data_IF_381979090790
#
_entry.id   IF_381979090790
#
_cell.length_a   1.000
_cell.length_b   1.000
_cell.length_c   1.000
_cell.angle_alpha   90.00
_cell.angle_beta   90.00
_cell.angle_gamma   90.00
#
_symmetry.space_group_name_H-M   'P 1'
#
loop_
_entity.id
_entity.type
_entity.pdbx_description
1 polymer ?
#
# COMPACT_ATOMS: atom_id res chain seq x y z
N UNK A 1 6.59 26.33 31.88
CA UNK A 1 7.43 25.87 31.93
C UNK A 1 6.76 23.94 31.10
N UNK A 2 7.99 24.30 30.07
CA UNK A 2 7.32 23.00 29.17
C UNK A 2 8.21 21.42 29.60
N UNK A 3 7.46 20.51 29.63
CA UNK A 3 7.84 19.36 29.96
C UNK A 3 8.66 18.57 29.26
N UNK A 4 9.75 18.81 28.51
CA UNK A 4 10.64 17.50 28.28
C UNK A 4 10.35 16.09 28.24
N UNK A 5 9.68 15.53 27.54
CA UNK A 5 9.35 13.83 27.49
C UNK A 5 10.77 13.80 27.60
N UNK A 6 11.60 13.38 28.77
CA UNK A 6 12.95 12.35 28.42
C UNK A 6 12.41 11.18 27.23
N UNK A 7 13.31 11.33 26.59
CA UNK A 7 13.35 10.33 25.36
C UNK A 7 14.22 9.17 25.63
N UNK A 8 13.73 7.88 26.55
CA UNK A 8 14.96 6.79 26.67
C UNK A 8 15.74 6.29 26.24
N UNK A 9 16.72 6.19 26.50
CA UNK A 9 17.71 5.41 25.18
C UNK A 9 16.66 4.12 24.13
N UNK A 10 16.85 4.69 22.63
CA UNK A 10 15.55 3.92 21.84
C UNK A 10 16.20 2.62 21.70
N UNK A 11 15.38 1.30 21.94
CA UNK A 11 15.12 0.41 20.97
C UNK A 11 15.05 0.96 20.04
N UNK A 12 15.44 0.21 18.78
CA UNK A 12 15.27 0.39 17.13
C UNK A 12 14.01 -0.05 17.26
N UNK A 13 13.30 0.97 16.55
CA UNK A 13 11.60 0.93 16.77
C UNK A 13 11.42 0.65 14.97
N UNK A 14 10.73 -0.42 14.83
CA UNK A 14 10.06 -1.16 13.66
C UNK A 14 8.42 -0.09 13.28
N UNK A 15 8.34 0.38 12.48
CA UNK A 15 7.33 1.08 12.27
C UNK A 15 6.38 1.13 11.22
N UNK A 16 4.90 1.10 11.02
CA UNK A 16 4.36 0.68 9.53
C UNK A 16 3.73 2.14 9.83
N UNK A 17 3.36 2.20 8.02
CA UNK A 17 2.52 3.53 7.79
C UNK A 17 1.41 3.19 6.59
N UNK A 18 0.54 3.57 6.65
CA UNK A 18 -0.28 3.88 5.12
C UNK A 18 -0.88 5.39 5.00
N UNK A 19 -1.39 5.51 3.68
CA UNK A 19 -1.43 6.83 3.23
C UNK A 19 -3.32 6.77 2.54
N UNK A 20 -4.43 7.58 3.16
CA UNK A 20 -5.14 7.48 2.71
C UNK A 20 -5.76 8.63 2.31
N UNK A 21 -7.38 9.14 1.78
CA UNK A 21 -8.45 9.92 1.76
C UNK A 21 -8.78 9.91 2.90
N UNK A 22 -9.47 10.88 3.59
CA UNK A 22 -10.89 10.90 4.41
C UNK A 22 -11.58 9.50 4.70
N UNK A 23 -12.29 8.99 3.66
CA UNK A 23 -13.40 7.73 3.11
C UNK A 23 -12.45 7.19 3.37
N UNK A 24 -11.24 6.44 3.17
CA UNK A 24 -10.50 5.63 3.18
C UNK A 24 -10.05 5.43 4.64
N UNK A 25 -10.62 6.44 5.12
CA UNK A 25 -9.91 6.60 6.87
C UNK A 25 -10.09 4.79 7.91
N UNK A 26 -11.85 4.25 7.46
CA UNK A 26 -11.78 3.03 8.38
C UNK A 26 -11.03 2.05 8.06
N UNK A 27 -10.35 1.86 6.82
CA UNK A 27 -9.69 1.12 6.16
C UNK A 27 -8.30 1.08 6.98
N UNK A 28 -7.53 2.33 6.86
CA UNK A 28 -6.06 2.54 7.69
C UNK A 28 -6.65 2.47 9.19
N UNK A 29 -7.65 2.62 9.83
CA UNK A 29 -7.82 2.22 11.47
C UNK A 29 -7.72 0.80 11.51
N UNK A 30 -8.26 0.24 10.71
CA UNK A 30 -8.75 -1.33 10.67
C UNK A 30 -7.46 -1.79 10.37
N UNK A 31 -6.45 -1.44 9.59
CA UNK A 31 -5.06 -2.06 9.67
C UNK A 31 -4.34 -1.62 10.51
N UNK A 32 -4.09 -0.43 10.87
CA UNK A 32 -3.48 -0.09 12.43
C UNK A 32 -3.91 -0.91 13.52
N UNK A 33 -4.97 -1.30 13.91
CA UNK A 33 -5.74 -1.87 14.83
C UNK A 33 -4.71 -3.75 14.43
N UNK A 34 -5.13 -4.49 13.19
CA UNK A 34 -4.28 -5.42 12.82
C UNK A 34 -2.90 -5.61 12.57
N UNK A 35 -2.28 -4.48 12.61
CA UNK A 35 -0.70 -4.64 12.86
C UNK A 35 -0.36 -3.94 14.21
N UNK A 36 -0.97 -3.42 15.03
CA UNK A 36 -0.31 -3.23 15.81
C UNK A 36 -0.73 -4.44 17.11
N UNK A 37 -1.93 -5.36 17.06
CA UNK A 37 -2.23 -6.66 17.55
C UNK A 37 -1.16 -7.63 17.03
N UNK A 38 0.09 -7.91 16.01
CA UNK A 38 0.90 -8.42 16.13
C UNK A 38 1.57 -8.29 16.36
N UNK A 39 2.56 -6.63 16.48
CA UNK A 39 3.52 -6.10 16.31
C UNK A 39 3.25 -5.06 17.66
N UNK A 40 3.13 -5.46 18.99
CA UNK A 40 2.78 -4.31 20.05
C UNK A 40 3.74 -3.37 20.28
N UNK A 41 5.09 -3.59 19.94
CA UNK A 41 6.19 -2.69 20.24
C UNK A 41 6.58 -1.98 19.35
N UNK A 42 5.86 -2.02 18.40
CA UNK A 42 5.87 -1.22 16.95
C UNK A 42 5.03 0.10 16.77
N UNK A 43 5.37 1.25 16.00
CA UNK A 43 4.45 2.40 15.77
C UNK A 43 3.48 2.23 14.79
N UNK A 44 2.71 2.94 14.10
CA UNK A 44 1.75 2.97 13.27
C UNK A 44 1.53 4.56 12.95
N UNK A 45 2.16 5.20 11.31
CA UNK A 45 1.65 5.95 11.27
C UNK A 45 0.52 6.24 10.16
N UNK A 46 -0.95 6.88 9.74
CA UNK A 46 -1.36 7.61 8.68
C UNK A 46 -1.18 8.60 8.44
N UNK A 47 -0.47 9.30 7.20
CA UNK A 47 -0.96 10.28 6.39
C UNK A 47 -2.20 10.13 5.79
N UNK A 48 -2.62 11.57 5.95
CA UNK A 48 -4.45 11.64 5.56
C UNK A 48 -3.74 12.90 4.09
N UNK A 49 -4.33 12.67 3.17
CA UNK A 49 -4.18 13.70 2.17
C UNK A 49 -5.77 14.52 2.07
N UNK A 50 -5.75 15.08 2.83
CA UNK A 50 -6.20 16.34 3.61
C UNK A 50 -5.89 17.27 4.52
N UNK A 51 -6.86 17.77 5.44
CA UNK A 51 -6.43 18.79 6.26
C UNK A 51 -7.05 18.54 7.71
N UNK A 52 -6.53 18.93 8.31
CA UNK A 52 -7.34 18.61 10.15
C UNK A 52 -8.99 19.31 9.98
N UNK A 53 -9.52 19.98 9.20
CA UNK A 53 -10.85 20.47 9.10
C UNK A 53 -11.86 19.40 8.90
N UNK A 54 -11.45 18.66 7.86
CA UNK A 54 -12.04 17.34 7.49
C UNK A 54 -11.99 15.95 7.92
N UNK A 55 -10.85 16.00 8.86
CA UNK A 55 -10.84 15.00 10.14
C UNK A 55 -10.45 15.25 11.31
N UNK A 56 -10.95 16.39 12.29
CA UNK A 56 -10.55 17.18 13.50
C UNK A 56 -10.11 15.78 14.38
N UNK A 57 -10.91 14.78 14.90
CA UNK A 57 -10.88 13.81 15.21
C UNK A 57 -9.00 13.08 15.52
N UNK A 58 -8.71 13.39 14.30
CA UNK A 58 -7.58 12.41 13.64
C UNK A 58 -6.46 13.73 14.05
N UNK A 59 -6.80 14.78 14.85
CA UNK A 59 -5.35 15.31 15.04
C UNK A 59 -5.17 14.87 16.51
N UNK A 60 -3.84 14.10 16.33
CA UNK A 60 -3.00 13.23 17.51
C UNK A 60 -2.27 12.63 17.16
N UNK A 61 -0.75 12.12 17.96
CA UNK A 61 0.03 11.62 17.25
C UNK A 61 0.13 10.76 16.73
N UNK A 62 0.50 10.39 15.61
CA UNK A 62 0.83 9.30 14.60
C UNK A 62 -0.29 9.16 13.26
N UNK A 63 -0.72 10.88 13.35
CA UNK A 63 -1.38 11.01 12.35
C UNK A 63 -0.65 12.49 11.40
N UNK A 64 -0.65 11.97 9.86
CA UNK A 64 0.19 13.29 9.52
C UNK A 64 -0.52 13.71 8.17
N UNK A 65 -1.24 14.96 8.03
CA UNK A 65 -2.19 15.46 6.98
C UNK A 65 -0.78 15.79 5.96
N UNK A 66 -1.20 16.09 4.39
CA UNK A 66 -0.56 16.52 3.75
C UNK A 66 0.30 17.90 3.71
N UNK A 67 -0.83 19.08 4.39
CA UNK A 67 -0.03 20.17 4.43
C UNK A 67 0.90 19.95 5.53
N UNK A 68 1.05 18.85 6.78
CA UNK A 68 2.33 18.75 7.07
C UNK A 68 4.19 18.50 6.51
N UNK A 69 3.42 18.18 5.39
CA UNK A 69 4.64 17.90 4.80
C UNK A 69 4.98 19.28 3.61
N UNK A 70 6.66 19.54 4.31
CA UNK A 70 6.62 20.82 3.94
C UNK A 70 7.72 20.83 2.39
N UNK A 71 7.23 20.32 1.30
CA UNK A 71 7.48 19.88 -0.28
C UNK A 71 6.63 20.76 -1.07
N UNK A 72 7.36 21.61 -1.73
CA UNK A 72 7.08 22.46 -2.44
C UNK A 72 6.02 21.86 -4.22
N UNK A 73 6.35 20.71 -4.45
CA UNK A 73 6.19 19.59 -5.31
C UNK A 73 4.78 19.28 -5.02
N UNK A 74 4.08 19.61 -3.54
CA UNK A 74 2.91 18.85 -3.63
C UNK A 74 1.58 19.22 -4.06
N UNK A 75 1.68 21.13 -3.56
CA UNK A 75 0.55 22.09 -4.09
C UNK A 75 0.21 21.43 -5.85
N UNK A 76 1.39 21.62 -6.95
CA UNK A 76 1.72 21.46 -7.72
C UNK A 76 1.04 19.70 -8.48
N UNK A 77 0.97 19.17 -7.54
CA UNK A 77 0.45 17.18 -7.44
C UNK A 77 -0.94 17.34 -6.61
N UNK A 78 -1.29 17.79 -6.38
CA UNK A 78 -3.25 18.02 -6.09
C UNK A 78 -4.01 18.48 -6.99
N UNK A 79 -2.98 19.63 -7.81
CA UNK A 79 -3.75 20.18 -8.19
C UNK A 79 -4.60 19.40 -10.01
N UNK A 80 -3.19 18.42 -9.76
CA UNK A 80 -2.57 17.56 -10.92
C UNK A 80 -3.20 16.14 -10.94
N UNK A 81 -3.23 15.40 -10.11
CA UNK A 81 -3.51 13.61 -9.84
C UNK A 81 -5.00 14.00 -9.37
N UNK A 82 -5.68 12.99 -10.01
CA UNK A 82 -6.79 12.52 -8.95
C UNK A 82 -6.73 11.91 -8.00
N UNK A 83 -7.63 11.46 -7.08
CA UNK A 83 -7.86 10.92 -5.56
C UNK A 83 -6.77 9.74 -5.66
N UNK A 84 -6.71 8.79 -6.37
CA UNK A 84 -5.97 7.72 -6.37
C UNK A 84 -4.21 7.65 -6.75
N UNK A 85 -4.54 8.73 -7.99
CA UNK A 85 -3.02 8.96 -8.10
C UNK A 85 -2.30 9.77 -7.14
N UNK A 86 -2.90 10.80 -6.50
CA UNK A 86 -2.30 11.52 -5.20
C UNK A 86 -1.94 10.27 -4.34
N UNK A 87 -2.91 10.06 -4.25
CA UNK A 87 -2.63 8.86 -2.65
C UNK A 87 -1.64 8.32 -3.20
N UNK A 88 -1.06 7.44 -4.29
CA UNK A 88 -0.28 6.62 -4.54
C UNK A 88 1.20 7.34 -4.78
N UNK A 89 1.00 8.64 -5.68
CA UNK A 89 2.44 9.33 -5.54
C UNK A 89 3.11 10.23 -4.44
N UNK A 90 2.29 10.24 -3.44
CA UNK A 90 2.56 10.73 -1.74
C UNK A 90 3.81 9.62 -1.00
N UNK A 91 3.45 8.15 -1.54
CA UNK A 91 3.99 7.42 -0.49
C UNK A 91 5.66 7.80 -0.32
N UNK A 92 6.10 8.13 -0.77
CA UNK A 92 7.45 8.39 -0.80
C UNK A 92 7.49 10.03 0.08
N UNK A 93 6.59 10.46 -0.21
CA UNK A 93 6.51 11.93 0.36
C UNK A 93 6.38 11.46 2.21
N UNK A 94 5.46 10.76 2.10
CA UNK A 94 5.44 10.25 3.80
C UNK A 94 6.20 9.44 4.26
N UNK A 95 7.13 8.75 3.72
CA UNK A 95 8.09 7.88 3.97
C UNK A 95 9.10 8.54 4.13
N UNK A 96 9.64 9.81 3.54
CA UNK A 96 11.02 10.48 3.99
C UNK A 96 10.56 11.44 5.16
N UNK A 97 9.16 12.18 5.24
CA UNK A 97 8.89 12.46 6.47
C UNK A 97 8.98 11.87 7.36
N UNK A 98 8.55 11.01 7.71
CA UNK A 98 8.30 9.91 8.92
C UNK A 98 10.01 9.63 9.10
N UNK A 99 10.34 8.99 7.99
CA UNK A 99 12.10 8.95 8.60
C UNK A 99 12.89 10.44 9.20
N UNK A 100 12.40 11.47 8.41
CA UNK A 100 13.02 12.57 9.39
C UNK A 100 12.83 12.74 10.37
N UNK A 101 11.26 12.95 11.00
CA UNK A 101 11.04 13.28 12.18
C UNK A 101 10.95 12.42 13.16
N UNK A 102 11.51 10.47 12.96
CA UNK A 102 11.10 9.81 14.02
C UNK A 102 12.66 8.88 13.71
N UNK A 103 13.45 9.75 14.03
CA UNK A 103 14.97 8.93 13.85
C UNK A 103 15.27 7.53 14.65
N UNK A 104 14.34 7.57 15.44
CA UNK A 104 14.48 5.94 16.20
C UNK A 104 14.12 4.78 15.43
N UNK A 105 12.71 5.18 14.29
CA UNK A 105 12.56 4.09 13.10
C UNK A 105 13.64 3.77 13.20
N UNK A 106 14.18 2.44 12.50
CA UNK A 106 15.11 2.32 11.67
C UNK A 106 14.86 1.24 10.70
N UNK A 107 13.16 0.87 10.66
CA UNK A 107 12.41 -0.29 9.80
C UNK A 107 11.19 0.38 9.91
N UNK A 108 10.65 1.43 8.48
CA UNK A 108 9.57 0.88 8.07
C UNK A 108 8.96 0.43 6.94
N UNK A 109 7.65 0.65 7.35
CA UNK A 109 6.83 -0.88 6.08
C UNK A 109 5.94 -0.17 5.99
N UNK A 110 5.53 0.07 4.90
CA UNK A 110 4.68 0.73 3.77
C UNK A 110 3.41 -0.84 4.08
N UNK A 111 2.01 0.10 4.03
CA UNK A 111 0.78 -1.20 3.85
C UNK A 111 -0.10 -0.38 2.78
N UNK A 112 -0.63 -0.84 2.16
CA UNK A 112 -1.91 0.10 1.64
C UNK A 112 -3.12 -0.11 2.36
N UNK A 113 -4.35 0.78 2.51
CA UNK A 113 -5.05 0.72 3.37
C UNK A 113 -5.67 -0.62 3.38
N UNK A 114 -6.01 -1.02 2.10
CA UNK A 114 -7.04 -2.06 1.66
C UNK A 114 -6.35 -3.91 2.17
N UNK A 115 -5.32 -3.08 3.04
CA UNK A 115 -4.66 -4.43 3.95
C UNK A 115 -5.09 -4.89 5.38
N UNK A 116 -5.06 -6.14 5.52
CA UNK A 116 -4.66 -6.67 7.03
C UNK A 116 -3.95 -7.28 7.39
N UNK A 117 -2.91 -7.46 8.72
CA UNK A 117 -2.77 -7.94 8.83
C UNK A 117 -3.02 -9.59 10.02
N UNK A 118 -2.50 -10.41 9.58
CA UNK A 118 -2.96 -11.55 10.61
C UNK A 118 -1.74 -12.71 10.87
N UNK A 119 -0.19 -11.75 10.85
CA UNK A 119 0.76 -12.37 11.77
C UNK A 119 2.38 -11.44 11.89
N UNK A 120 3.02 -11.74 12.49
CA UNK A 120 4.05 -10.80 13.10
C UNK A 120 4.57 -10.56 12.04
N UNK A 121 5.26 -9.15 11.94
CA UNK A 121 6.75 -8.51 10.40
C UNK A 121 7.65 -8.88 10.82
N UNK A 122 8.21 -10.67 10.49
CA UNK A 122 9.44 -10.83 11.15
C UNK A 122 10.56 -9.82 10.22
N UNK A 123 11.70 -9.74 10.83
CA UNK A 123 12.61 -9.29 9.90
C UNK A 123 13.35 -10.14 8.88
N UNK A 124 13.20 -10.12 7.36
CA UNK A 124 13.68 -10.88 6.42
C UNK A 124 15.25 -11.13 6.25
N UNK A 125 15.16 -9.40 6.25
CA UNK A 125 16.77 -8.75 5.49
C UNK A 125 17.27 -7.65 6.27
N UNK A 126 18.17 -7.47 5.85
CA UNK A 126 18.95 -5.91 6.58
C UNK A 126 19.06 -5.20 5.12
N UNK A 127 17.96 -5.45 4.40
CA UNK A 127 18.58 -4.58 2.65
C UNK A 127 17.70 -3.24 3.03
N UNK A 128 18.35 -2.31 2.08
CA UNK A 128 18.02 -0.90 2.15
C UNK A 128 16.09 -0.87 1.79
N UNK A 129 16.23 -1.77 0.99
CA UNK A 129 14.74 -1.62 0.42
C UNK A 129 14.36 -2.91 -0.13
N UNK A 130 13.09 -3.20 0.78
CA UNK A 130 12.25 -4.62 -0.03
C UNK A 130 10.92 -4.56 -0.47
N UNK A 131 10.99 -5.12 -1.80
CA UNK A 131 9.88 -5.18 -3.16
C UNK A 131 9.29 -6.17 -2.78
N UNK A 132 7.79 -6.47 -2.85
CA UNK A 132 7.16 -7.38 -3.13
C UNK A 132 6.53 -7.74 -4.48
N UNK A 133 6.73 -8.88 -5.31
CA UNK A 133 6.55 -9.06 -6.53
C UNK A 133 4.93 -9.42 -6.43
N UNK A 134 4.16 -9.48 -7.67
CA UNK A 134 2.82 -9.89 -7.70
C UNK A 134 2.48 -11.17 -7.15
N UNK A 135 4.05 -12.20 -8.48
CA UNK A 135 3.81 -13.17 -8.20
C UNK A 135 5.35 -14.07 -7.71
N UNK A 136 5.28 -14.84 -7.28
CA UNK A 136 6.37 -15.86 -7.00
C UNK A 136 6.84 -16.74 -7.41
N UNK A 137 5.94 -17.45 -8.23
CA UNK A 137 6.15 -18.53 -9.29
C UNK A 137 6.09 -18.25 -11.04
N UNK A 138 6.44 -19.39 -11.60
CA UNK A 138 5.93 -19.17 -13.13
C UNK A 138 4.97 -20.26 -13.41
N UNK A 139 3.69 -19.73 -14.27
CA UNK A 139 2.48 -20.41 -13.70
C UNK A 139 2.30 -20.45 -15.39
N UNK A 140 3.02 -20.18 -16.46
CA UNK A 140 2.98 -20.31 -17.32
C UNK A 140 1.58 -21.59 -18.33
N UNK A 141 1.45 -22.46 -17.86
CA UNK A 141 0.14 -23.80 -18.31
C UNK A 141 -1.10 -23.87 -17.41
N UNK A 142 -0.70 -23.12 -16.46
CA UNK A 142 -2.02 -22.88 -15.74
C UNK A 142 -3.02 -21.69 -16.16
N UNK A 143 -4.60 -22.28 -16.44
CA UNK A 143 -5.25 -21.22 -16.44
C UNK A 143 -5.61 -20.11 -15.32
N UNK A 144 -5.07 -18.87 -16.21
CA UNK A 144 -4.98 -17.77 -15.36
C UNK A 144 -6.02 -16.75 -15.65
N UNK A 145 -6.07 -16.38 -14.56
CA UNK A 145 -7.51 -15.18 -14.38
C UNK A 145 -7.22 -14.34 -15.57
N UNK A 146 -8.36 -13.39 -16.25
CA UNK A 146 -7.98 -12.93 -17.65
C UNK A 146 -7.16 -11.65 -17.11
N UNK A 147 -7.72 -11.18 -16.16
CA UNK A 147 -7.08 -10.14 -15.45
C UNK A 147 -5.88 -9.79 -14.66
N UNK A 148 -5.17 -11.11 -14.50
CA UNK A 148 -4.32 -11.23 -13.75
C UNK A 148 -3.54 -12.03 -14.35
N UNK A 149 -2.84 -12.17 -15.42
CA UNK A 149 -2.34 -13.02 -16.56
C UNK A 149 -0.82 -12.76 -16.50
N UNK A 150 -0.07 -13.73 -16.79
CA UNK A 150 1.33 -13.23 -16.56
C UNK A 150 1.72 -11.65 -17.45
N UNK A 151 1.00 -11.59 -18.78
CA UNK A 151 1.00 -10.78 -19.69
C UNK A 151 0.48 -8.96 -18.75
N UNK A 152 -0.36 -8.82 -17.89
CA UNK A 152 -0.65 -8.15 -17.22
C UNK A 152 0.65 -7.66 -15.95
N UNK A 153 1.43 -8.36 -15.62
CA UNK A 153 2.71 -7.90 -15.21
C UNK A 153 3.40 -7.03 -15.99
N UNK A 154 3.56 -6.79 -17.14
CA UNK A 154 4.71 -6.21 -18.42
C UNK A 154 3.77 -4.82 -18.30
N UNK A 155 2.13 -4.81 -17.79
CA UNK A 155 1.66 -3.46 -17.96
C UNK A 155 1.28 -2.84 -16.98
N UNK A 156 1.50 -3.45 -15.79
CA UNK A 156 1.12 -2.97 -14.95
C UNK A 156 1.98 -2.78 -13.57
N UNK A 157 3.04 -3.93 -13.72
CA UNK A 157 4.13 -3.88 -12.84
C UNK A 157 4.60 -5.46 -12.67
N UNK A 158 6.27 -6.03 -12.03
CA UNK A 158 6.37 -6.97 -11.53
C UNK A 158 5.89 -6.87 -10.31
N UNK A 159 6.66 -5.56 -9.30
CA UNK A 159 6.15 -5.53 -7.73
C UNK A 159 5.05 -4.95 -7.89
N UNK A 160 4.73 -5.38 -6.43
CA UNK A 160 3.06 -4.55 -5.83
C UNK A 160 3.40 -3.67 -4.79
N UNK A 161 3.35 -1.79 -4.76
CA UNK A 161 3.46 -0.84 -4.32
C UNK A 161 2.69 -1.13 -3.01
N UNK A 162 1.76 -1.89 -2.89
CA UNK A 162 0.61 -1.80 -1.75
C UNK A 162 1.49 -2.45 -0.44
N UNK A 163 2.94 -3.19 -0.35
CA UNK A 163 3.67 -3.82 -0.02
C UNK A 163 5.09 -3.14 -0.14
N UNK A 164 5.94 -2.97 0.65
CA UNK A 164 7.42 -2.46 0.65
C UNK A 164 7.95 -1.93 2.29
N UNK A 165 9.35 -2.16 2.35
CA UNK A 165 10.09 -1.57 3.57
C UNK A 165 11.29 -1.25 3.20
N UNK A 166 11.35 -0.46 3.99
CA UNK A 166 13.03 0.59 4.21
C UNK A 166 13.42 0.95 5.28
N UNK A 167 14.94 -0.07 5.39
CA UNK A 167 15.75 0.48 6.51
C UNK A 167 16.49 1.59 6.43
N UNK A 168 16.59 1.96 7.47
CA UNK A 168 17.58 3.79 7.80
C UNK A 168 18.77 3.62 6.80
N UNK A 169 18.78 3.66 6.22
CA UNK A 169 19.95 3.44 5.45
C UNK A 169 20.28 4.33 4.03
N UNK A 170 21.40 5.06 3.93
CA UNK A 170 21.71 6.00 2.73
C UNK A 170 20.76 5.60 1.10
N UNK A 171 20.98 4.63 1.12
CA UNK A 171 20.04 4.41 -0.41
C UNK A 171 19.05 4.12 -0.22
N UNK A 172 18.11 3.59 0.92
CA UNK A 172 16.81 3.97 1.05
C UNK A 172 16.41 5.64 0.91
N UNK A 173 17.18 6.66 1.43
CA UNK A 173 16.82 7.75 1.51
C UNK A 173 17.23 8.11 -0.44
N UNK A 174 18.07 7.38 -0.58
CA UNK A 174 18.26 8.03 -2.12
C UNK A 174 17.19 6.86 -3.24
N UNK A 175 17.01 6.48 -3.10
CA UNK A 175 15.35 5.64 -3.75
C UNK A 175 14.18 6.17 -3.31
N UNK A 176 13.85 6.80 -2.05
CA UNK A 176 13.00 7.94 -1.87
C UNK A 176 13.20 8.92 -2.43
N UNK A 177 14.18 9.93 -2.42
CA UNK A 177 14.22 10.95 -3.24
C UNK A 177 14.46 10.58 -4.75
N UNK A 178 14.87 9.65 -5.32
CA UNK A 178 14.53 9.28 -6.97
C UNK A 178 12.89 9.05 -7.59
N UNK A 179 12.35 8.48 -6.33
CA UNK A 179 10.97 8.17 -6.64
C UNK A 179 10.04 9.08 -6.54
N UNK A 180 10.23 10.17 -5.86
CA UNK A 180 9.68 11.43 -5.46
C UNK A 180 9.64 12.41 -6.88
N UNK A 181 10.86 12.31 -7.14
CA UNK A 181 10.69 12.68 -8.63
C UNK A 181 10.40 12.73 -9.82
N UNK A 182 10.14 11.23 -10.19
CA UNK A 182 9.14 10.46 -10.77
C UNK A 182 8.34 11.12 -10.66
N UNK A 183 7.55 10.43 -9.44
CA UNK A 183 6.36 11.08 -9.22
C UNK A 183 5.60 12.34 -9.20
N UNK A 184 5.95 13.37 -9.01
CA UNK A 184 6.26 14.40 -8.74
C UNK A 184 5.03 14.87 -10.87
N UNK A 185 6.04 13.87 -11.50
CA UNK A 185 5.07 14.66 -12.80
C UNK A 185 4.88 12.84 -13.66
N UNK A 186 4.56 11.95 -13.04
CA UNK A 186 4.37 10.75 -13.92
C UNK A 186 3.49 9.83 -13.31
N UNK A 187 3.21 10.28 -12.16
CA UNK A 187 1.78 9.02 -10.76
C UNK A 187 0.64 8.86 -11.35
N UNK A 188 0.36 9.14 -12.77
CA UNK A 188 -0.87 8.98 -13.41
C UNK A 188 -1.35 7.56 -13.06
N UNK A 189 -2.77 6.76 -13.06
CA UNK A 189 -2.88 5.91 -14.04
C UNK A 189 -3.70 5.74 -15.08
N UNK A 190 -2.65 5.37 -16.39
CA UNK A 190 -2.71 5.17 -17.82
C UNK A 190 -1.74 4.71 -18.50
N UNK A 191 -2.24 2.91 -18.04
CA UNK A 191 -1.54 1.77 -18.73
C UNK A 191 -1.14 1.71 -20.37
N UNK A 192 -1.72 2.71 -20.64
CA UNK A 192 -1.67 2.53 -22.40
C UNK A 192 -0.43 3.60 -22.47
N UNK A 193 -0.29 4.43 -22.00
CA UNK A 193 0.93 5.41 -21.87
C UNK A 193 1.95 5.05 -21.21
N UNK A 194 2.01 3.54 -20.60
CA UNK A 194 3.03 3.04 -19.80
C UNK A 194 3.26 3.63 -18.89
N UNK A 195 2.31 4.17 -17.67
CA UNK A 195 1.92 4.35 -16.50
C UNK A 195 0.97 4.35 -15.59
N UNK A 196 1.54 3.49 -14.24
CA UNK A 196 0.27 2.78 -13.96
C UNK A 196 0.71 3.45 -12.08
N UNK A 197 0.46 4.70 -11.72
CA UNK A 197 1.12 5.13 -10.24
C UNK A 197 2.25 5.35 -9.95
N UNK A 198 2.69 4.67 -9.05
CA UNK A 198 3.72 4.64 -8.34
C UNK A 198 4.61 3.62 -8.45
N UNK A 199 3.22 1.92 -8.45
CA UNK A 199 4.32 0.96 -9.21
C UNK A 199 4.63 0.55 -10.05
N UNK A 200 4.62 0.56 -11.18
CA UNK A 200 5.30 0.66 -12.67
C UNK A 200 6.93 0.85 -12.53
N UNK A 201 7.43 2.24 -11.51
CA UNK A 201 8.72 2.84 -11.31
C UNK A 201 9.39 1.35 -10.60
N UNK A 202 8.81 0.97 -9.82
CA UNK A 202 9.04 0.30 -8.95
C UNK A 202 10.10 -1.76 -9.46
N UNK A 203 9.84 -1.33 -11.43
CA UNK A 203 10.84 -2.19 -12.25
C UNK A 203 11.75 -1.78 -12.61
N UNK A 204 12.13 -0.71 -12.30
CA UNK A 204 13.51 -0.38 -12.51
C UNK A 204 14.55 -0.35 -11.08
N UNK A 205 13.66 -0.57 -9.90
CA UNK A 205 14.85 -0.51 -9.15
C UNK A 205 15.91 -0.85 -8.86
N UNK A 206 16.11 -2.32 -9.64
CA UNK A 206 17.14 -3.33 -9.24
C UNK A 206 18.35 -2.86 -10.67
N UNK A 207 17.85 -1.69 -11.21
CA UNK A 207 18.62 -1.03 -12.37
C UNK A 207 20.05 -0.25 -11.80
N UNK A 208 19.02 0.42 -10.51
CA UNK A 208 19.50 1.89 -10.06
C UNK A 208 20.05 2.18 -8.51
N UNK A 209 19.49 0.47 -7.88
CA UNK A 209 19.97 0.27 -6.28
C UNK A 209 20.58 -1.07 -6.08
N UNK A 210 21.20 -1.28 -5.52
CA UNK A 210 22.58 -2.34 -4.84
C UNK A 210 21.49 -3.41 -3.84
N UNK A 211 21.65 -2.38 -2.93
CA UNK A 211 20.79 -2.75 -1.42
C UNK A 211 19.27 -3.72 -1.76
N UNK A 212 18.66 -4.35 -2.59
CA UNK A 212 17.35 -4.40 -2.63
C UNK A 212 17.20 -6.01 -2.28
N UNK A 213 16.11 -6.20 -1.48
CA UNK A 213 15.61 -7.77 -1.54
C UNK A 213 14.04 -7.51 -2.01
N UNK A 214 13.91 -9.02 -2.61
CA UNK A 214 12.73 -9.50 -3.61
C UNK A 214 12.19 -10.23 -1.93
N UNK A 215 11.00 -10.03 -1.41
CA UNK A 215 10.76 -10.71 -0.68
C UNK A 215 9.18 -11.65 -1.46
N UNK A 216 9.98 -13.05 -1.65
CA UNK A 216 9.29 -14.33 -1.77
C UNK A 216 8.43 -15.29 -1.02
N UNK A 217 8.39 -14.71 -0.33
CA UNK A 217 7.73 -15.40 1.23
C UNK A 217 6.27 -15.29 0.89
N UNK A 218 5.57 -16.86 0.64
CA UNK A 218 4.01 -16.48 0.13
C UNK A 218 3.21 -15.69 1.16
N UNK A 219 3.38 -15.95 2.06
CA UNK A 219 2.34 -15.34 3.33
C UNK A 219 1.99 -14.05 3.80
N UNK A 220 3.08 -13.12 2.68
CA UNK A 220 3.30 -11.89 2.29
C UNK A 220 2.43 -11.18 1.33
N UNK A 221 1.83 -10.53 1.33
CA UNK A 221 1.24 -9.78 -0.04
C UNK A 221 0.36 -10.48 -0.31
N UNK A 222 -0.32 -11.51 -0.08
CA UNK A 222 -1.06 -11.91 -0.69
C UNK A 222 -2.49 -11.69 -0.61
N UNK A 223 -3.12 -11.91 -2.07
CA UNK A 223 -3.86 -10.85 -2.74
C UNK A 223 -4.88 -11.83 -3.98
N UNK A 224 -5.73 -11.31 -4.68
CA UNK A 224 -6.85 -11.82 -5.92
C UNK A 224 -5.23 -12.17 -6.83
N UNK A 225 -4.59 -11.01 -7.06
CA UNK A 225 -3.73 -11.76 -8.18
C UNK A 225 -2.32 -12.91 -8.20
N UNK A 226 -2.49 -13.60 -7.00
CA UNK A 226 -1.81 -14.66 -6.89
C UNK A 226 -2.16 -15.66 -6.22
N UNK A 227 -3.23 -15.76 -6.04
CA UNK A 227 -3.83 -17.07 -5.61
C UNK A 227 -3.92 -18.45 -6.52
N UNK A 228 -3.92 -17.84 -7.76
CA UNK A 228 -3.53 -19.27 -8.60
C UNK A 228 -2.45 -19.98 -8.03
N UNK A 229 -1.50 -19.41 -7.42
CA UNK A 229 -0.08 -19.82 -6.74
C UNK A 229 0.19 -20.17 -5.34
N UNK A 230 -0.69 -19.53 -4.55
CA UNK A 230 -0.98 -19.56 -3.21
C UNK A 230 -2.31 -20.50 -2.57
N UNK A 231 -2.24 -21.65 -1.96
CA UNK A 231 -2.67 -22.33 -1.40
C UNK A 231 -2.76 -21.98 -0.17
N UNK A 232 -4.14 -21.49 0.53
CA UNK A 232 -4.58 -20.76 1.59
C UNK A 232 -4.69 -22.02 2.69
N UNK A 233 -4.50 -22.30 3.60
CA UNK A 233 -5.04 -23.10 4.40
C UNK A 233 -5.53 -22.71 6.38
N UNK A 234 -6.34 -23.25 6.93
CA UNK A 234 -6.53 -22.95 8.34
C UNK A 234 -6.47 -23.78 9.12
N UNK A 235 -5.33 -23.81 10.27
CA UNK A 235 -5.00 -25.06 11.09
C UNK A 235 -4.88 -23.96 12.29
N UNK A 236 -5.81 -25.00 13.15
CA UNK A 236 -5.97 -24.15 14.49
C UNK A 236 -6.74 -22.98 14.79
N UNK A 237 -6.94 -22.18 13.87
CA UNK A 237 -6.92 -20.69 13.90
C UNK A 237 -6.15 -20.09 13.38
N UNK A 238 -4.81 -20.62 12.67
CA UNK A 238 -3.91 -19.76 12.36
C UNK A 238 -3.74 -20.28 10.62
N UNK A 239 -3.94 -19.25 9.59
CA UNK A 239 -3.82 -19.38 8.67
C UNK A 239 -1.96 -19.36 7.56
N UNK A 240 -2.27 -20.47 6.74
CA UNK A 240 -1.10 -20.19 6.26
C UNK A 240 -1.62 -20.41 4.56
N UNK A 241 -0.07 -20.07 4.08
CA UNK A 241 -0.22 -19.96 2.40
C UNK A 241 1.12 -21.04 2.04
N UNK A 242 0.90 -21.62 1.70
CA UNK A 242 1.89 -22.42 0.82
C UNK A 242 3.11 -23.49 1.96
N UNK A 243 2.40 -23.33 3.33
CA UNK A 243 3.08 -23.65 4.52
C UNK A 243 3.94 -22.65 4.82
N UNK A 244 3.60 -21.54 5.11
CA UNK A 244 4.18 -20.21 5.51
C UNK A 244 2.90 -19.60 6.59
N UNK A 245 3.30 -19.35 7.81
CA UNK A 245 2.25 -18.40 8.10
C UNK A 245 1.56 -17.28 7.05
N UNK A 246 0.72 -17.10 7.32
CA UNK A 246 -0.05 -15.51 6.54
C UNK A 246 0.57 -14.59 7.06
N UNK A 247 0.62 -13.26 6.85
CA UNK A 247 1.33 -12.06 7.07
C UNK A 247 0.32 -11.50 7.01
N UNK A 248 0.30 -10.98 5.94
CA UNK A 248 -0.07 -9.84 5.29
C UNK A 248 -1.24 -10.07 3.68
N UNK A 249 -2.78 -10.00 4.24
CA UNK A 249 -3.47 -10.15 3.24
C UNK A 249 -3.89 -8.80 2.51
N UNK A 250 -3.71 -8.58 0.90
CA UNK A 250 -4.59 -6.97 0.36
C UNK A 250 -5.62 -7.49 -0.43
N UNK A 251 -6.31 -6.70 0.23
CA UNK A 251 -8.08 -6.97 -0.15
C UNK A 251 -8.70 -6.07 -1.64
N UNK A 252 -7.42 -5.72 -2.32
CA UNK A 252 -7.76 -5.07 -3.50
C UNK A 252 -8.80 -5.84 -4.45
N UNK A 253 -9.83 -4.82 -4.77
CA UNK A 253 -11.31 -5.05 -5.75
C UNK A 253 -12.01 -5.41 -5.08
N UNK A 254 -11.99 -5.55 -3.20
CA UNK A 254 -13.30 -5.85 -2.60
C UNK A 254 -14.21 -4.93 -2.61
N UNK A 255 -15.77 -4.85 -2.84
CA UNK A 255 -16.68 -3.91 -2.24
C UNK A 255 -17.46 -4.54 -0.60
N UNK A 256 -17.65 -3.59 0.01
CA UNK A 256 -18.05 -3.63 1.23
C UNK A 256 -19.61 -3.60 1.13
N UNK A 257 -20.47 -3.19 0.17
CA UNK A 257 -21.66 -3.50 -0.56
C UNK A 257 -21.93 -4.84 -1.45
N UNK A 258 -21.03 -5.06 -1.44
CA UNK A 258 -21.38 -6.68 -1.98
C UNK A 258 -20.38 -7.92 -1.54
N UNK A 259 -20.79 -7.87 -0.26
CA UNK A 259 -19.66 -9.09 0.77
C UNK A 259 -19.84 -10.45 0.20
N UNK A 260 -20.55 -10.69 -0.31
CA UNK A 260 -20.71 -12.12 -1.07
C UNK A 260 -19.39 -12.70 -1.92
N UNK A 261 -18.58 -11.42 -2.37
CA UNK A 261 -18.08 -11.28 -3.47
C UNK A 261 -16.77 -11.26 -3.43
N UNK A 262 -15.69 -11.93 -4.38
CA UNK A 262 -13.79 -11.34 -3.51
C UNK A 262 -14.07 -9.96 -4.57
N UNK A 263 -14.45 -9.90 -5.75
CA UNK A 263 -14.03 -8.60 -6.62
C UNK A 263 -15.17 -7.98 -6.57
N UNK A 264 -15.58 -6.69 -7.53
CA UNK A 264 -16.60 -5.67 -7.49
C UNK A 264 -17.36 -6.09 -9.24
N UNK A 265 -16.35 -6.66 -10.08
CA UNK A 265 -16.23 -6.76 -11.21
C UNK A 265 -16.43 -8.62 -11.51
N UNK A 266 -17.08 -9.11 -12.25
CA UNK A 266 -16.69 -9.99 -13.05
C UNK A 266 -15.69 -10.73 -13.42
N UNK A 267 -15.32 -12.01 -12.58
CA UNK A 267 -14.24 -12.82 -12.37
C UNK A 267 -14.76 -14.43 -12.04
N UNK A 268 -14.75 -15.26 -13.50
CA UNK A 268 -15.57 -16.43 -13.30
C UNK A 268 -14.51 -17.55 -12.10
N UNK A 269 -12.83 -16.95 -12.21
CA UNK A 269 -12.34 -17.97 -11.30
C UNK A 269 -12.26 -17.20 -9.91
N UNK A 270 -12.17 -15.94 -9.59
CA UNK A 270 -12.62 -15.10 -8.35
C UNK A 270 -13.64 -15.55 -7.68
N UNK A 271 -13.73 -16.72 -7.22
CA UNK A 271 -14.87 -16.67 -6.65
C UNK A 271 -15.07 -17.77 -4.77
N UNK A 272 -15.96 -17.12 -4.04
CA UNK A 272 -15.80 -18.33 -3.01
C UNK A 272 -16.23 -19.28 -2.82
N UNK A 273 -16.54 -20.07 -4.11
CA UNK A 273 -17.17 -21.35 -4.54
C UNK A 273 -15.39 -22.21 -4.55
N UNK A 274 -14.62 -21.34 -5.53
CA UNK A 274 -13.27 -21.84 -6.12
C UNK A 274 -12.22 -21.50 -5.16
N UNK A 275 -12.37 -20.38 -3.98
CA UNK A 275 -11.31 -20.56 -2.64
C UNK A 275 -12.12 -20.31 -1.23
N UNK A 276 -12.97 -21.38 -0.64
CA UNK A 276 -13.94 -21.25 0.12
C UNK A 276 -13.13 -20.64 1.26
N UNK A 277 -12.10 -20.98 1.33
CA UNK A 277 -10.78 -20.45 3.02
C UNK A 277 -10.97 -18.82 2.99
N UNK A 278 -11.25 -18.45 1.77
CA UNK A 278 -11.26 -17.12 1.80
C UNK A 278 -12.43 -16.10 2.80
N UNK A 279 -13.69 -16.89 2.63
CA UNK A 279 -14.89 -16.78 3.03
C UNK A 279 -14.25 -16.22 4.66
N UNK A 280 -13.67 -16.97 5.41
CA UNK A 280 -13.32 -16.39 7.03
C UNK A 280 -12.70 -14.96 7.22
N UNK A 281 -11.75 -15.34 5.97
CA UNK A 281 -11.05 -14.08 6.09
C UNK A 281 -10.89 -12.55 5.74
N UNK A 282 -12.01 -12.64 4.39
CA UNK A 282 -13.40 -11.71 4.02
C UNK A 282 -13.75 -11.32 4.62
N UNK A 283 -14.65 -12.01 5.81
CA UNK A 283 -15.08 -12.15 7.33
C UNK A 283 -14.44 -10.91 8.00
N UNK A 284 -13.56 -11.31 8.68
CA UNK A 284 -12.56 -10.82 9.72
C UNK A 284 -12.63 -9.32 9.05
N UNK A 285 -11.97 -9.02 7.84
CA UNK A 285 -11.83 -8.12 7.07
C UNK A 285 -12.58 -7.61 7.08
N UNK A 286 -13.98 -7.35 6.65
CA UNK A 286 -15.49 -6.92 6.88
C UNK A 286 -15.30 -6.78 7.90
N UNK A 287 -15.73 -7.13 8.86
CA UNK A 287 -15.68 -6.78 10.68
C UNK A 287 -15.09 -5.99 11.06
N UNK A 288 -13.56 -6.14 11.11
CA UNK A 288 -12.61 -4.64 11.59
C UNK A 288 -12.83 -3.51 10.74
N UNK A 289 -13.33 -3.62 9.23
CA UNK A 289 -13.80 -2.23 8.91
C UNK A 289 -14.63 -1.68 9.46
N UNK A 290 -16.17 -2.11 10.08
CA UNK A 290 -16.95 -1.75 10.21
C UNK A 290 -16.80 -1.25 11.92
N UNK A 291 -15.76 -2.18 12.56
CA UNK A 291 -15.99 -1.52 13.88
C UNK A 291 -14.96 -0.22 13.83
N UNK A 292 -13.86 -0.11 13.04
CA UNK A 292 -12.89 0.77 12.82
C UNK A 292 -14.07 1.96 12.27
N UNK A 293 -15.54 2.03 11.82
CA UNK A 293 -16.46 3.21 11.68
C UNK A 293 -16.58 3.63 9.90
N UNK A 294 -16.74 2.29 9.07
CA UNK A 294 -17.01 2.43 7.86
C UNK A 294 -18.19 3.35 7.43
N UNK A 295 -19.13 3.31 7.83
CA UNK A 295 -20.16 4.09 7.56
C UNK A 295 -19.94 5.44 8.04
N UNK A 296 -19.44 6.16 8.58
CA UNK A 296 -19.05 6.97 9.25
C UNK A 296 -18.14 7.98 8.08
N UNK A 297 -17.11 7.01 7.80
CA UNK A 297 -16.20 7.64 6.82
C UNK A 297 -16.55 7.43 5.47
N UNK A 298 -17.01 6.57 4.65
CA UNK A 298 -17.11 6.26 3.49
C UNK A 298 -17.75 7.41 2.73
N UNK A 299 -19.05 8.30 2.96
CA UNK A 299 -19.16 9.24 2.28
C UNK A 299 -18.75 10.08 2.62
N UNK A 300 -17.06 11.02 3.29
CA UNK A 300 -16.85 12.00 3.62
C UNK A 300 -16.31 12.30 2.22
N UNK A 301 -16.09 13.70 1.11
CA UNK A 301 -15.60 14.02 0.75
C UNK A 301 -14.17 13.59 0.15
N UNK A 302 -13.41 14.11 -1.15
CA UNK A 302 -12.49 14.26 -1.17
C UNK A 302 -12.04 15.67 -1.36
N UNK A 303 -10.88 16.35 -0.39
CA UNK A 303 -10.49 17.48 -0.44
C UNK A 303 -10.19 18.47 -0.88
N UNK A 304 -10.02 18.05 -2.24
CA UNK A 304 -9.12 19.03 -3.00
C UNK A 304 -9.78 19.07 -4.10
N UNK A 305 -9.73 20.24 -4.92
CA UNK A 305 -9.74 20.16 -6.22
C UNK A 305 -9.11 19.72 -7.09
N UNK A 306 -8.82 18.84 -8.18
CA UNK A 306 -7.94 18.71 -9.04
C UNK A 306 -8.36 19.01 -10.98
N UNK A 307 -7.58 18.86 -11.65
CA UNK A 307 -7.99 19.56 -13.00
C UNK A 307 -8.47 18.31 -13.42
N UNK A 308 -9.48 18.24 -13.92
CA UNK A 308 -10.42 17.11 -14.95
C UNK A 308 -9.72 17.30 -16.44
N UNK A 309 -8.55 16.25 -16.51
CA UNK A 309 -7.78 16.13 -17.61
C UNK A 309 -8.99 16.13 -18.71
N UNK A 310 -9.67 16.73 -19.72
CA UNK A 310 -10.20 16.48 -21.04
C UNK A 310 -9.30 15.69 -21.77
N UNK A 311 -10.34 14.03 -22.13
CA UNK A 311 -9.40 13.40 -22.69
C UNK A 311 -9.02 13.86 -24.23
N UNK A 312 -8.27 14.69 -24.18
CA UNK A 312 -8.02 15.42 -25.57
C UNK A 312 -6.75 14.65 -26.14
N UNK A 313 -6.59 13.73 -27.03
CA UNK A 313 -5.70 12.81 -27.45
C UNK A 313 -4.39 13.63 -27.75
N UNK A 314 -3.91 13.07 -27.25
CA UNK A 314 -2.06 13.26 -26.91
C UNK A 314 -1.37 13.34 -28.16
N UNK A 315 -0.17 14.22 -27.76
CA UNK A 315 0.73 14.94 -28.94
C UNK A 315 1.28 14.19 -29.35
N UNK A 316 1.98 13.07 -28.24
CA UNK A 316 2.82 11.92 -28.71
C UNK A 316 2.78 11.17 -29.62
N UNK A 317 1.18 11.25 -30.70
CA UNK A 317 1.75 10.16 -31.69
C UNK A 317 2.33 11.20 -32.74
N UNK A 318 2.94 12.46 -32.96
CA UNK A 318 2.99 13.09 -33.83
C UNK A 318 5.11 13.14 -33.66
N UNK A 319 5.63 12.20 -32.73
CA UNK A 319 7.03 12.12 -32.60
C UNK A 319 7.24 10.71 -32.75
N UNK A 320 6.39 9.95 -33.57
CA UNK A 320 6.70 8.74 -34.14
C UNK A 320 6.08 8.18 -35.56
N UNK A 321 5.87 9.28 -36.09
CA UNK A 321 4.91 9.03 -37.66
C UNK A 321 5.97 9.69 -38.24
#
# INVERSE_FOLDING_TARGET
>A
MESKKNISSGSLTIAAFTVVTPNYMAHALSLKKSFLQHNPDAEFFIGILGNESHCPEMNTDNFYFVNSLSDSRIEGMIRRYQPFEMNCALKPFFASYILEQHTNVQRLIYLDSDTYVFGPFASLTDAAITLSPHRIKYTAYLPEPKNYSIISLNRYGVYNAGYFELQRKAEAFAFLDWWKKLLEHTGYEKPDEHLFGDQLWLNLVHSFFDDVYINKNPGYNVAIWNLIERRLEERNGIYYVNNEPLVLFHFSKYNMEEPDKLVYYEEPYLTFANFPELKTIYKKYREGLLEAGYEKYKALPYPFSYARVNKKKTWWKKLFS
#
